data_IF_026788477883
#
_entry.id   IF_026788477883
#
_cell.length_a   1.000
_cell.length_b   1.000
_cell.length_c   1.000
_cell.angle_alpha   90.00
_cell.angle_beta   90.00
_cell.angle_gamma   90.00
#
_symmetry.space_group_name_H-M   'P 1'
#
loop_
_entity.id
_entity.type
_entity.pdbx_description
1 polymer ?
#
# COMPACT_ATOMS: atom_id res chain seq x y z
N UNK A 1 65.96 -35.12 36.65
CA UNK A 1 64.43 -35.39 36.66
C UNK A 1 63.72 -34.52 37.00
N UNK A 2 63.64 -33.35 37.43
CA UNK A 2 63.39 -32.09 37.77
C UNK A 2 61.90 -31.12 36.95
N UNK A 3 63.87 -30.89 36.19
CA UNK A 3 62.73 -30.16 34.21
C UNK A 3 62.20 -30.66 33.45
N UNK A 4 62.16 -32.04 33.45
CA UNK A 4 60.81 -32.72 32.59
C UNK A 4 59.48 -33.05 33.34
N UNK A 5 59.38 -33.23 34.62
CA UNK A 5 57.89 -33.05 34.83
C UNK A 5 57.35 -31.37 35.19
N UNK A 6 58.55 -30.56 35.66
CA UNK A 6 57.66 -28.91 35.19
C UNK A 6 57.38 -28.54 33.56
N UNK A 7 57.98 -28.81 32.75
CA UNK A 7 57.60 -28.85 31.65
C UNK A 7 56.42 -29.12 31.37
N UNK A 8 56.00 -30.78 31.21
CA UNK A 8 55.01 -31.72 31.23
C UNK A 8 53.89 -31.08 32.34
N UNK A 9 53.72 -30.51 33.19
CA UNK A 9 52.65 -29.77 34.05
C UNK A 9 52.18 -28.20 33.14
N UNK A 10 53.49 -27.89 32.44
CA UNK A 10 53.02 -26.51 31.77
C UNK A 10 52.15 -27.04 30.06
N UNK A 11 52.37 -28.09 29.81
CA UNK A 11 51.30 -28.08 28.87
C UNK A 11 50.24 -28.64 29.19
N UNK A 12 49.92 -29.39 30.07
CA UNK A 12 48.76 -29.33 30.47
C UNK A 12 48.34 -28.30 30.96
N UNK A 13 48.98 -28.19 31.24
CA UNK A 13 47.93 -26.32 31.70
C UNK A 13 47.99 -25.53 30.42
N UNK A 14 48.69 -25.59 29.93
CA UNK A 14 48.30 -24.89 28.31
C UNK A 14 46.82 -25.31 27.51
N UNK A 15 46.96 -26.74 27.86
CA UNK A 15 45.89 -27.71 27.03
C UNK A 15 44.59 -27.38 27.85
N UNK A 16 44.55 -27.72 28.92
CA UNK A 16 43.36 -27.21 29.69
C UNK A 16 42.87 -25.33 29.25
N UNK A 17 43.43 -24.99 29.05
CA UNK A 17 43.32 -23.20 29.00
C UNK A 17 43.02 -23.35 27.73
N UNK A 18 43.54 -23.58 26.74
CA UNK A 18 42.72 -24.04 24.74
C UNK A 18 41.64 -24.68 25.01
N UNK A 19 40.99 -25.97 25.73
CA UNK A 19 39.93 -26.54 25.72
C UNK A 19 38.93 -25.69 26.36
N UNK A 20 39.49 -25.24 27.83
CA UNK A 20 38.60 -23.68 27.65
C UNK A 20 38.01 -22.63 27.14
N UNK A 21 39.50 -22.55 26.87
CA UNK A 21 38.23 -21.49 25.85
C UNK A 21 37.90 -21.67 24.12
N UNK A 22 38.36 -23.09 24.14
CA UNK A 22 37.41 -23.61 22.64
C UNK A 22 35.90 -23.99 23.46
N UNK A 23 35.51 -23.83 24.54
CA UNK A 23 34.44 -24.68 24.87
C UNK A 23 33.69 -23.26 25.09
N UNK A 24 34.24 -22.13 25.92
CA UNK A 24 33.59 -20.60 26.04
C UNK A 24 32.70 -20.58 24.42
N UNK A 25 33.93 -20.61 23.59
CA UNK A 25 33.24 -20.18 21.86
C UNK A 25 32.46 -20.80 21.26
N UNK A 26 31.93 -22.30 22.04
CA UNK A 26 31.01 -22.97 21.05
C UNK A 26 29.43 -22.39 21.93
N UNK A 27 29.57 -22.10 23.38
CA UNK A 27 28.10 -21.57 24.21
C UNK A 27 27.78 -20.32 24.08
N UNK A 28 29.15 -19.36 23.09
CA UNK A 28 28.37 -18.26 22.52
C UNK A 28 26.90 -17.98 21.79
N UNK A 29 25.83 -17.87 22.40
CA UNK A 29 24.28 -17.78 21.89
C UNK A 29 24.54 -17.41 20.56
N UNK A 30 25.08 -17.52 19.50
CA UNK A 30 24.33 -16.71 17.89
C UNK A 30 23.33 -16.27 18.32
N UNK A 31 23.61 -15.21 18.30
CA UNK A 31 22.12 -13.44 17.96
C UNK A 31 21.70 -13.78 16.70
N UNK A 32 20.69 -14.56 16.30
CA UNK A 32 19.93 -15.27 15.38
C UNK A 32 19.39 -13.67 14.63
N UNK A 33 19.77 -12.75 14.09
CA UNK A 33 19.26 -11.80 13.34
C UNK A 33 18.02 -12.11 12.38
N UNK A 34 17.34 -11.79 12.39
CA UNK A 34 15.26 -11.59 11.48
C UNK A 34 14.69 -10.47 12.30
N UNK A 35 13.90 -10.31 10.81
CA UNK A 35 12.53 -9.93 11.04
C UNK A 35 11.77 -10.37 11.93
N UNK A 36 11.42 -9.15 12.99
CA UNK A 36 10.14 -9.14 14.13
C UNK A 36 9.16 -8.68 12.99
N UNK A 37 8.14 -9.84 13.37
CA UNK A 37 6.53 -9.04 13.45
C UNK A 37 5.88 -8.95 14.53
N UNK A 38 5.10 -7.76 15.25
CA UNK A 38 4.44 -7.81 15.94
C UNK A 38 3.50 -6.59 16.27
N UNK A 39 2.60 -6.88 17.38
CA UNK A 39 1.61 -6.31 17.76
C UNK A 39 2.10 -5.12 18.81
N UNK A 40 1.44 -3.74 18.21
CA UNK A 40 1.24 -2.82 19.74
C UNK A 40 0.00 -2.53 19.72
N UNK A 41 -0.61 -1.82 20.96
CA UNK A 41 -0.03 -2.69 22.43
C UNK A 41 0.51 -4.30 22.47
N UNK A 42 0.92 -5.09 22.70
CA UNK A 42 1.09 -6.51 22.74
C UNK A 42 0.46 -6.87 23.90
N UNK A 43 -0.66 -5.87 24.60
CA UNK A 43 -1.19 -6.37 25.78
C UNK A 43 -2.30 -5.18 26.01
N UNK A 44 -3.45 -5.50 26.60
CA UNK A 44 -4.71 -4.49 26.75
C UNK A 44 -5.97 -5.30 27.76
N UNK A 45 -6.34 -3.94 28.25
CA UNK A 45 -7.85 -4.57 29.50
C UNK A 45 -8.78 -3.74 28.26
N UNK A 46 -9.99 -4.11 27.73
CA UNK A 46 -11.22 -3.88 27.43
C UNK A 46 -12.61 -4.07 27.41
N UNK A 47 -13.02 -3.62 27.36
CA UNK A 47 -14.41 -4.41 27.97
C UNK A 47 -15.88 -3.92 26.62
N UNK A 48 -16.63 -4.95 26.95
CA UNK A 48 -17.66 -5.27 25.85
C UNK A 48 -18.05 -4.44 24.88
N UNK A 49 -18.05 -4.05 23.98
CA UNK A 49 -18.99 -2.69 22.89
C UNK A 49 -17.41 -1.88 22.71
N UNK A 50 -16.63 -1.99 23.20
CA UNK A 50 -15.04 -1.19 23.35
C UNK A 50 -14.34 -1.40 21.58
N UNK A 51 -14.34 -0.63 21.31
CA UNK A 51 -13.37 -0.25 19.56
C UNK A 51 -11.86 0.27 20.37
N UNK A 52 -11.10 -0.69 19.68
CA UNK A 52 -9.68 -0.84 20.19
C UNK A 52 -8.92 -0.67 18.94
N UNK A 53 -7.46 0.09 18.93
CA UNK A 53 -6.95 -0.27 17.74
C UNK A 53 -5.67 -1.09 17.98
N UNK A 54 -5.09 -1.69 17.10
CA UNK A 54 -4.21 -2.67 17.03
C UNK A 54 -3.16 -2.78 16.32
N UNK A 55 -1.88 -1.83 16.45
CA UNK A 55 -0.84 -1.77 15.63
C UNK A 55 -0.15 -2.94 15.00
N UNK A 56 -0.30 -3.01 13.92
CA UNK A 56 1.03 -4.35 12.96
C UNK A 56 2.45 -3.61 12.72
N UNK A 57 3.44 -3.83 13.42
CA UNK A 57 4.80 -3.48 13.10
C UNK A 57 6.16 -4.86 13.18
N UNK A 58 6.61 -4.07 11.97
CA UNK A 58 8.01 -4.50 12.02
C UNK A 58 9.32 -3.97 12.55
N UNK A 59 9.98 -5.06 12.99
CA UNK A 59 11.58 -5.08 13.41
C UNK A 59 12.58 -5.51 12.33
N UNK A 60 13.42 -4.93 12.40
CA UNK A 60 13.95 -5.50 10.88
C UNK A 60 15.64 -6.24 11.29
N UNK A 61 15.77 -5.84 12.33
CA UNK A 61 17.07 -6.28 13.31
C UNK A 61 18.04 -6.54 12.30
N UNK A 62 18.33 -5.88 11.41
CA UNK A 62 19.58 -4.32 10.78
C UNK A 62 19.38 -5.14 9.07
N UNK A 63 18.29 -5.85 9.40
CA UNK A 63 17.91 -5.94 7.65
C UNK A 63 16.92 -5.16 6.79
N UNK A 64 17.68 -5.22 5.62
CA UNK A 64 16.89 -4.86 4.65
C UNK A 64 15.27 -5.26 3.91
N UNK A 65 14.91 -4.94 4.01
CA UNK A 65 12.98 -5.53 3.98
C UNK A 65 12.27 -4.94 2.81
N UNK A 66 11.78 -5.37 1.62
CA UNK A 66 10.73 -4.95 0.90
C UNK A 66 9.57 -5.65 0.64
N UNK A 67 8.89 -6.79 1.05
CA UNK A 67 7.73 -7.30 1.12
C UNK A 67 7.51 -7.78 2.06
N UNK A 68 6.10 -8.00 2.70
CA UNK A 68 5.63 -8.35 3.73
C UNK A 68 4.53 -8.79 3.05
N UNK A 69 4.27 -10.17 3.72
CA UNK A 69 3.02 -11.23 3.68
C UNK A 69 2.75 -11.42 4.97
N UNK A 70 1.20 -10.99 5.58
CA UNK A 70 1.18 -11.12 6.79
C UNK A 70 -0.48 -11.88 6.53
N UNK A 71 -0.36 -13.14 7.42
CA UNK A 71 -1.47 -13.83 7.90
C UNK A 71 -1.98 -13.48 9.58
N UNK A 72 -2.91 -12.88 9.73
CA UNK A 72 -3.12 -12.54 11.35
C UNK A 72 -4.39 -13.47 11.20
N UNK A 73 -4.35 -14.24 12.96
CA UNK A 73 -5.47 -14.76 13.71
C UNK A 73 -6.03 -13.84 14.63
N UNK A 74 -7.31 -14.00 14.68
CA UNK A 74 -7.91 -13.69 15.73
C UNK A 74 -9.30 -14.29 16.34
N UNK A 75 -9.52 -14.52 17.40
CA UNK A 75 -11.10 -15.20 17.93
C UNK A 75 -12.14 -14.67 18.05
N UNK A 76 -12.30 -14.54 16.42
CA UNK A 76 -13.26 -14.16 15.87
C UNK A 76 -14.90 -14.32 16.97
N UNK A 77 -15.33 -15.70 18.04
CA UNK A 77 -16.37 -15.01 19.01
C UNK A 77 -15.97 -14.85 19.97
N UNK A 78 -14.77 -13.15 20.32
CA UNK A 78 -14.21 -12.46 21.28
C UNK A 78 -13.97 -11.05 20.47
N UNK A 79 -13.52 -10.92 19.15
CA UNK A 79 -13.32 -9.51 18.69
C UNK A 79 -13.87 -9.81 17.57
N UNK A 80 -14.77 -8.86 16.54
CA UNK A 80 -15.25 -8.27 15.21
C UNK A 80 -14.08 -7.19 14.97
N UNK A 81 -13.50 -7.48 13.59
CA UNK A 81 -13.14 -6.37 13.15
C UNK A 81 -13.60 -5.78 12.07
N UNK A 82 -13.34 -4.33 12.49
CA UNK A 82 -14.33 -3.31 11.79
C UNK A 82 -13.22 -2.35 10.55
N UNK A 83 -12.16 -2.47 10.67
CA UNK A 83 -11.71 -1.91 9.56
C UNK A 83 -10.31 -2.13 10.02
N UNK A 84 -9.36 -2.32 8.87
CA UNK A 84 -8.16 -2.48 8.45
C UNK A 84 -7.53 -1.06 7.89
N UNK A 85 -6.74 -0.18 8.96
CA UNK A 85 -6.24 1.25 8.54
C UNK A 85 -5.16 0.74 7.69
N UNK A 86 -4.59 1.65 6.44
CA UNK A 86 -3.35 1.14 5.92
C UNK A 86 -2.39 2.81 5.97
N UNK A 87 -2.99 4.15 6.79
CA UNK A 87 -2.51 5.42 7.12
C UNK A 87 -1.35 4.97 7.75
N UNK A 88 -0.28 6.09 7.62
CA UNK A 88 1.47 6.11 7.57
C UNK A 88 1.38 4.27 8.04
N UNK A 89 1.33 3.45 6.49
CA UNK A 89 2.19 2.82 6.81
C UNK A 89 2.97 2.49 5.97
N UNK A 90 4.52 1.58 6.02
CA UNK A 90 4.88 1.83 4.92
C UNK A 90 5.51 1.11 3.97
N UNK A 91 4.07 0.35 3.58
CA UNK A 91 3.69 -0.51 2.26
C UNK A 91 2.95 0.70 1.55
N UNK A 92 3.57 1.12 0.99
CA UNK A 92 3.15 1.97 -0.60
C UNK A 92 2.59 1.56 -1.67
N UNK A 93 3.15 -0.18 -2.02
CA UNK A 93 2.32 -0.87 -2.85
C UNK A 93 2.11 -2.33 -2.14
N UNK A 94 0.30 -2.45 -2.43
CA UNK A 94 0.08 -3.89 -2.33
C UNK A 94 -0.78 -4.80 -3.23
N UNK A 95 -0.03 -5.66 -3.69
CA UNK A 95 -0.65 -6.76 -4.62
C UNK A 95 -1.71 -7.41 -4.07
N UNK A 96 -1.47 -7.64 -2.49
CA UNK A 96 -3.33 -7.96 -2.37
C UNK A 96 -3.61 -7.08 -1.13
N UNK A 97 -4.47 -6.21 -0.98
CA UNK A 97 -4.91 -5.20 -0.34
C UNK A 97 -5.95 -5.59 1.10
N UNK A 98 -5.23 -5.66 2.16
CA UNK A 98 -6.11 -6.49 3.45
C UNK A 98 -7.66 -6.76 3.34
N UNK A 99 -7.54 -8.04 3.78
CA UNK A 99 -8.77 -8.75 3.46
C UNK A 99 -9.25 -9.45 4.58
N UNK A 100 -10.33 -9.16 5.64
CA UNK A 100 -10.82 -9.70 6.44
C UNK A 100 -11.92 -10.52 6.27
N UNK A 101 -11.47 -11.90 6.73
CA UNK A 101 -12.10 -13.08 6.82
C UNK A 101 -12.76 -13.16 8.38
N UNK A 102 -13.94 -12.66 9.01
CA UNK A 102 -14.40 -12.56 9.78
C UNK A 102 -15.32 -14.33 10.45
N UNK A 103 -15.12 -14.68 9.08
CA UNK A 103 -15.80 -16.21 9.13
C UNK A 103 -14.75 -17.07 9.85
N UNK A 104 -13.55 -17.04 9.40
CA UNK A 104 -12.71 -18.13 9.82
C UNK A 104 -11.61 -17.30 10.83
N UNK A 105 -11.78 -15.97 10.99
CA UNK A 105 -10.97 -15.34 12.15
C UNK A 105 -9.67 -14.63 11.76
N UNK A 106 -9.80 -14.56 10.60
CA UNK A 106 -8.30 -14.23 9.76
C UNK A 106 -8.05 -12.80 8.88
N UNK A 107 -6.59 -12.36 9.28
CA UNK A 107 -6.72 -11.26 8.21
C UNK A 107 -5.51 -11.28 7.25
N UNK A 108 -5.39 -10.91 5.81
CA UNK A 108 -4.44 -11.19 5.20
C UNK A 108 -4.11 -9.89 4.42
N UNK A 109 -2.77 -9.65 4.21
CA UNK A 109 -2.74 -8.80 3.12
C UNK A 109 -1.61 -9.19 2.60
N UNK A 110 -0.70 -8.81 1.20
CA UNK A 110 0.49 -8.81 0.51
C UNK A 110 1.08 -7.21 0.31
N UNK A 111 1.81 -6.31 1.07
CA UNK A 111 2.30 -5.21 0.89
C UNK A 111 4.00 -5.32 0.70
N UNK A 112 4.23 -4.62 -0.21
CA UNK A 112 5.34 -3.88 -0.84
C UNK A 112 5.81 -2.36 -0.58
N UNK A 113 7.42 -2.45 -0.30
CA UNK A 113 7.77 -1.52 0.23
C UNK A 113 9.02 -1.42 -1.02
N UNK A 114 8.98 -0.24 -2.23
CA UNK A 114 9.83 0.16 -3.17
C UNK A 114 10.78 0.80 -2.68
N UNK A 115 12.57 0.23 -3.05
CA UNK A 115 13.40 0.86 -2.71
C UNK A 115 13.94 0.12 -1.26
N UNK A 116 12.62 -0.55 -0.50
CA UNK A 116 13.02 -1.63 0.79
C UNK A 116 13.05 -0.66 2.00
N UNK A 117 13.14 -1.19 3.21
CA UNK A 117 12.91 -0.83 4.60
C UNK A 117 14.35 -1.22 5.85
N UNK A 118 14.96 -0.72 5.58
CA UNK A 118 16.28 -1.10 6.68
C UNK A 118 16.23 -0.66 8.09
N UNK A 119 15.33 -0.44 8.69
CA UNK A 119 14.35 0.29 10.33
C UNK A 119 14.34 1.85 9.96
N UNK A 120 14.06 2.28 11.42
CA UNK A 120 14.13 3.51 11.71
C UNK A 120 15.49 4.25 11.33
N UNK A 121 15.44 5.67 10.96
CA UNK A 121 16.62 6.16 10.18
C UNK A 121 16.95 6.97 12.22
N UNK A 122 18.58 7.02 12.22
CA UNK A 122 18.84 8.09 13.59
C UNK A 122 18.02 9.76 13.64
N UNK A 123 17.23 9.92 14.69
CA UNK A 123 16.72 10.97 14.68
C UNK A 123 15.53 11.86 14.19
N UNK A 124 14.66 9.90 14.05
CA UNK A 124 13.08 10.70 13.62
C UNK A 124 11.79 10.87 14.41
N UNK A 125 11.70 11.63 14.85
CA UNK A 125 10.29 11.54 16.11
C UNK A 125 9.42 10.26 15.88
N UNK A 126 9.13 10.22 14.88
CA UNK A 126 8.21 9.07 14.64
C UNK A 126 9.14 7.34 14.69
N UNK A 127 7.94 6.42 14.74
CA UNK A 127 8.61 5.40 14.49
C UNK A 127 8.17 4.44 12.92
N UNK A 128 8.60 4.77 11.99
CA UNK A 128 8.29 4.53 10.49
C UNK A 128 8.35 2.86 10.36
N UNK A 129 7.75 2.12 11.34
CA UNK A 129 8.26 0.86 10.82
C UNK A 129 6.44 0.47 11.24
N UNK A 130 5.45 0.86 10.95
CA UNK A 130 3.63 0.78 10.77
C UNK A 130 4.07 0.15 9.43
N UNK A 131 2.97 -0.83 9.26
CA UNK A 131 2.64 -1.58 8.21
C UNK A 131 0.92 -1.78 8.06
N UNK A 132 0.49 -1.20 8.96
CA UNK A 132 -0.84 -1.18 9.12
C UNK A 132 -1.72 -1.37 10.66
N UNK A 133 -3.21 -1.16 10.96
CA UNK A 133 -3.90 -1.16 12.32
C UNK A 133 -4.83 -1.87 11.86
N UNK A 134 -5.15 -3.06 12.78
CA UNK A 134 -6.59 -3.35 12.71
C UNK A 134 -7.62 -2.58 13.60
N UNK A 135 -8.91 -2.47 13.24
CA UNK A 135 -9.57 -1.94 14.79
C UNK A 135 -10.47 -2.87 14.93
N UNK A 136 -10.37 -3.33 16.17
CA UNK A 136 -11.58 -4.49 16.77
C UNK A 136 -12.12 -3.60 17.35
N UNK A 137 -13.53 -4.25 17.40
CA UNK A 137 -14.63 -4.29 18.53
C UNK A 137 -15.26 -5.58 19.51
N UNK A 138 -14.81 -5.57 20.38
CA UNK A 138 -15.13 -6.45 21.81
C UNK A 138 -16.40 -6.97 21.67
N UNK A 139 -16.66 -8.41 21.30
CA UNK A 139 -17.68 -8.90 21.38
C UNK A 139 -18.41 -9.84 22.32
N UNK A 140 -17.67 -10.11 22.90
CA UNK A 140 -17.78 -11.41 23.98
C UNK A 140 -16.61 -11.26 25.13
N UNK A 141 -16.75 -11.61 26.28
CA UNK A 141 -15.88 -11.52 27.08
C UNK A 141 -14.84 -13.48 27.38
N UNK A 142 -13.23 -12.38 27.90
CA UNK A 142 -12.30 -13.44 27.97
C UNK A 142 -10.97 -13.46 27.46
N UNK A 143 -10.19 -14.16 27.38
CA UNK A 143 -8.64 -13.85 26.41
C UNK A 143 -8.61 -14.20 24.99
N UNK A 144 -8.42 -12.66 24.55
CA UNK A 144 -8.39 -12.97 23.38
C UNK A 144 -6.88 -12.51 22.58
N UNK A 145 -6.27 -14.00 22.31
CA UNK A 145 -5.21 -13.97 22.03
C UNK A 145 -5.29 -13.94 20.16
N UNK A 146 -3.84 -12.53 19.68
CA UNK A 146 -4.00 -12.67 18.33
C UNK A 146 -2.56 -12.64 17.82
N UNK A 147 -2.41 -13.62 16.73
CA UNK A 147 -1.41 -14.00 16.20
C UNK A 147 -0.73 -14.03 15.14
N UNK A 148 0.43 -14.14 14.57
CA UNK A 148 0.38 -14.30 13.02
C UNK A 148 0.79 -15.94 12.96
N UNK A 149 0.27 -16.55 11.91
CA UNK A 149 0.35 -17.50 11.20
C UNK A 149 1.54 -17.98 10.53
N UNK A 150 2.17 -19.47 10.13
CA UNK A 150 3.63 -19.72 10.16
C UNK A 150 3.43 -19.33 8.48
N UNK A 151 2.97 -19.28 7.68
CA UNK A 151 2.96 -18.83 6.45
C UNK A 151 3.09 -17.11 6.12
N UNK A 152 2.92 -16.20 7.37
CA UNK A 152 3.50 -15.16 7.47
C UNK A 152 5.09 -15.25 6.48
N UNK A 153 5.36 -14.36 6.05
CA UNK A 153 6.80 -14.15 5.35
C UNK A 153 7.00 -12.57 4.81
N UNK A 154 8.08 -12.73 5.48
CA UNK A 154 9.10 -10.93 4.94
C UNK A 154 10.20 -11.35 4.07
N UNK A 155 10.14 -10.63 3.01
CA UNK A 155 11.33 -10.58 1.93
C UNK A 155 12.60 -9.58 2.19
N UNK A 156 13.41 -10.37 2.10
CA UNK A 156 15.02 -9.22 1.63
C UNK A 156 15.02 -8.04 0.45
N UNK A 157 15.19 -7.16 0.97
CA UNK A 157 15.39 -6.03 -0.62
C UNK A 157 16.72 -6.31 -1.21
N UNK A 158 16.82 -7.77 -1.66
CA UNK A 158 18.09 -8.15 -2.27
C UNK A 158 18.00 -8.52 -3.49
N UNK A 159 16.79 -8.55 -4.24
CA UNK A 159 16.67 -8.36 -6.13
C UNK A 159 15.97 -9.77 -5.82
N UNK A 160 16.13 -10.76 -5.06
CA UNK A 160 16.58 -12.40 -5.31
C UNK A 160 14.92 -13.16 -4.59
N UNK A 161 13.92 -11.97 -4.06
CA UNK A 161 13.36 -12.77 -3.36
C UNK A 161 13.08 -13.52 -2.57
N UNK A 162 14.89 -13.26 -1.75
CA UNK A 162 14.81 -14.21 -0.19
C UNK A 162 13.97 -13.85 1.15
N UNK A 163 13.68 -14.73 1.52
CA UNK A 163 13.09 -15.04 2.29
C UNK A 163 13.54 -14.48 3.78
N UNK A 164 13.80 -13.52 4.66
CA UNK A 164 14.01 -13.32 5.75
C UNK A 164 14.14 -14.44 6.54
N UNK A 165 15.02 -14.52 7.79
CA UNK A 165 14.43 -14.80 8.92
C UNK A 165 13.25 -14.26 9.79
N UNK A 166 12.27 -15.08 10.39
CA UNK A 166 11.01 -13.88 10.47
C UNK A 166 10.66 -14.94 12.19
N UNK A 167 10.52 -13.56 13.37
CA UNK A 167 9.63 -14.07 14.71
C UNK A 167 8.60 -13.46 14.45
N UNK A 168 7.98 -13.93 15.20
CA UNK A 168 6.33 -13.77 15.08
C UNK A 168 5.86 -13.92 16.65
N UNK A 169 5.75 -12.66 17.43
CA UNK A 169 5.10 -11.77 18.30
C UNK A 169 3.61 -11.80 18.33
N UNK A 170 2.93 -12.46 19.13
CA UNK A 170 1.89 -12.50 19.77
C UNK A 170 1.15 -11.30 20.58
N UNK A 171 0.15 -11.24 20.73
CA UNK A 171 -0.53 -10.16 21.52
C UNK A 171 -1.99 -10.78 22.33
N UNK A 172 -2.02 -10.45 23.64
CA UNK A 172 -3.26 -11.40 24.36
C UNK A 172 -3.84 -9.81 25.58
N UNK A 173 -5.38 -9.64 24.86
CA UNK A 173 -5.98 -8.81 25.51
C UNK A 173 -7.07 -9.36 26.29
N UNK A 174 -7.03 -9.12 27.45
CA UNK A 174 -8.24 -9.23 28.50
C UNK A 174 -9.40 -8.71 28.27
N UNK A 175 -10.43 -9.16 28.27
CA UNK A 175 -11.99 -8.59 27.33
C UNK A 175 -12.61 -8.69 29.12
N UNK A 176 -13.04 -7.61 29.43
CA UNK A 176 -13.79 -7.31 30.93
C UNK A 176 -15.13 -7.42 30.66
N UNK A 177 -16.22 -7.82 31.49
CA UNK A 177 -17.56 -7.62 31.45
C UNK A 177 -18.01 -6.21 31.07
N UNK A 178 -19.62 -5.90 30.31
CA UNK A 178 -19.54 -4.46 30.05
C UNK A 178 -19.32 -3.31 31.35
N UNK A 179 -18.81 -2.07 31.28
CA UNK A 179 -18.59 -1.39 31.90
C UNK A 179 -20.16 -0.16 31.56
N UNK A 180 -20.31 0.36 33.30
CA UNK A 180 -21.82 1.21 32.82
C UNK A 180 -21.46 2.87 32.04
N UNK A 181 -20.19 3.16 31.89
CA UNK A 181 -19.92 4.03 31.25
C UNK A 181 -19.81 3.59 29.73
N UNK A 182 -19.97 4.75 28.66
CA UNK A 182 -19.73 4.71 27.24
C UNK A 182 -18.44 4.12 26.35
N UNK A 183 -18.95 3.04 25.89
CA UNK A 183 -17.93 2.12 25.07
C UNK A 183 -17.14 3.09 24.80
N UNK A 184 -15.51 2.72 24.88
CA UNK A 184 -14.50 3.19 24.28
C UNK A 184 -14.41 3.48 22.53
N UNK A 185 -14.23 4.44 21.89
CA UNK A 185 -14.42 4.24 20.37
C UNK A 185 -12.97 4.78 20.25
N UNK A 186 -11.88 4.32 20.31
CA UNK A 186 -10.62 4.58 19.78
C UNK A 186 -10.79 5.06 18.26
N UNK A 187 -11.00 4.59 17.22
CA UNK A 187 -11.17 4.65 15.69
C UNK A 187 -12.13 5.81 15.19
N UNK A 188 -13.31 6.24 16.04
CA UNK A 188 -13.44 7.04 15.76
C UNK A 188 -13.17 8.27 15.82
N UNK A 189 -12.30 8.62 17.33
CA UNK A 189 -11.63 9.09 17.75
C UNK A 189 -10.53 9.98 16.68
N UNK A 190 -10.12 8.50 15.67
CA UNK A 190 -8.99 9.15 14.57
C UNK A 190 -9.23 9.29 13.43
N UNK A 191 -10.56 8.91 13.24
CA UNK A 191 -11.68 9.58 12.20
C UNK A 191 -11.69 10.54 12.20
N UNK A 192 -11.99 10.99 13.46
CA UNK A 192 -12.37 13.28 13.43
C UNK A 192 -11.05 13.62 13.59
N UNK A 193 -9.92 13.40 14.01
CA UNK A 193 -8.99 13.76 14.03
C UNK A 193 -8.31 13.88 12.91
N UNK A 194 -8.65 12.87 11.38
CA UNK A 194 -7.95 13.19 10.16
C UNK A 194 -8.88 14.54 9.07
N UNK A 195 -8.44 15.59 9.49
CA UNK A 195 -8.60 16.46 8.31
C UNK A 195 -7.52 16.09 6.68
N UNK A 196 -6.51 15.59 6.95
CA UNK A 196 -5.43 15.82 5.82
C UNK A 196 -6.07 14.66 4.63
N UNK A 197 -6.37 15.34 3.40
CA UNK A 197 -6.78 14.42 2.35
C UNK A 197 -5.10 13.75 1.64
N UNK A 198 -5.85 12.81 1.00
CA UNK A 198 -4.39 11.77 0.50
C UNK A 198 -3.52 12.65 -0.24
N UNK A 199 -2.11 12.25 -0.53
CA UNK A 199 -1.20 12.73 -0.90
C UNK A 199 -1.40 12.92 -2.32
N UNK A 200 -1.25 14.04 -3.27
CA UNK A 200 -1.48 13.76 -4.60
C UNK A 200 -0.40 12.91 -5.55
N UNK A 201 -1.14 12.33 -6.51
CA UNK A 201 -0.85 11.63 -7.09
C UNK A 201 -0.97 11.18 -9.10
N UNK A 202 -0.69 10.83 -9.46
CA UNK A 202 -0.94 10.82 -11.34
C UNK A 202 -1.50 9.35 -11.50
N UNK A 203 -2.34 9.76 -12.94
CA UNK A 203 -3.00 8.69 -13.18
C UNK A 203 -1.77 8.34 -14.89
N UNK A 204 -1.71 6.54 -14.56
CA UNK A 204 -0.68 6.17 -16.00
C UNK A 204 -1.56 5.95 -16.79
N UNK A 205 -1.54 6.24 -17.88
CA UNK A 205 -2.63 5.20 -18.98
C UNK A 205 -1.56 4.50 -19.30
N UNK A 206 -2.30 2.98 -19.92
CA UNK A 206 -1.37 2.07 -20.43
C UNK A 206 -2.27 1.27 -20.86
N UNK A 207 -1.60 0.42 -21.96
CA UNK A 207 -2.31 -0.49 -23.05
C UNK A 207 -1.14 -1.65 -23.36
N UNK A 208 -1.82 -3.05 -22.73
CA UNK A 208 -1.02 -3.91 -22.51
C UNK A 208 -2.05 -5.31 -23.88
N UNK A 209 -1.32 -5.97 -24.49
CA UNK A 209 -2.27 -7.02 -25.43
C UNK A 209 -2.29 -8.25 -23.86
N UNK A 210 -2.00 -8.33 -22.77
CA UNK A 210 -2.41 -9.27 -21.79
C UNK A 210 -3.72 -8.80 -20.98
N UNK A 211 -3.50 -7.64 -20.73
CA UNK A 211 -4.69 -6.87 -19.69
C UNK A 211 -5.39 -6.26 -20.67
N UNK A 212 -6.56 -7.02 -20.25
CA UNK A 212 -7.94 -6.68 -20.81
C UNK A 212 -8.59 -6.41 -22.25
N UNK A 213 -7.04 -7.27 -22.78
CA UNK A 213 -7.31 -7.69 -24.45
C UNK A 213 -6.40 -6.78 -25.21
N UNK A 214 -5.90 -5.88 -24.56
CA UNK A 214 -5.18 -4.54 -25.26
C UNK A 214 -5.97 -3.62 -25.45
N UNK A 215 -7.38 -3.47 -24.63
CA UNK A 215 -7.21 -2.14 -24.42
C UNK A 215 -7.02 -1.39 -23.45
N UNK A 216 -7.12 0.08 -23.57
CA UNK A 216 -6.45 1.06 -22.71
C UNK A 216 -7.20 1.38 -21.11
N UNK A 217 -6.49 0.87 -20.53
CA UNK A 217 -6.81 1.33 -18.93
C UNK A 217 -5.72 2.37 -18.70
N UNK A 218 -6.31 2.82 -16.83
CA UNK A 218 -5.41 3.77 -16.24
C UNK A 218 -5.02 3.05 -15.06
N UNK A 219 -3.90 3.14 -14.23
CA UNK A 219 -2.88 2.64 -12.78
C UNK A 219 -2.98 3.88 -12.24
N UNK A 220 -3.36 3.89 -10.95
CA UNK A 220 -3.43 4.65 -10.24
C UNK A 220 -3.22 4.20 -8.80
N UNK A 221 -2.63 4.96 -7.60
CA UNK A 221 -2.52 4.61 -6.51
C UNK A 221 -1.91 5.94 -5.47
N UNK A 222 -2.01 5.71 -4.49
CA UNK A 222 -1.78 7.20 -3.50
C UNK A 222 -2.03 6.73 -2.11
N UNK A 223 -1.17 6.92 -1.01
CA UNK A 223 -1.22 7.07 0.19
C UNK A 223 -1.78 7.81 1.23
N UNK A 224 -1.99 7.74 2.08
CA UNK A 224 -2.72 8.38 3.16
C UNK A 224 -1.79 8.61 4.59
N UNK A 225 -1.38 9.41 5.06
CA UNK A 225 -0.84 10.18 6.58
C UNK A 225 -1.64 9.87 7.88
N UNK A 226 -3.14 9.51 7.37
CA UNK A 226 -3.58 9.35 8.83
C UNK A 226 -4.49 8.50 8.77
N UNK A 227 -5.63 8.18 8.16
CA UNK A 227 -6.47 6.83 8.69
C UNK A 227 -6.56 5.95 7.39
N UNK A 228 -5.93 5.97 6.39
CA UNK A 228 -5.79 5.47 5.22
C UNK A 228 -6.70 5.76 4.16
N UNK A 229 -6.46 5.38 2.56
CA UNK A 229 -7.43 5.28 1.45
C UNK A 229 -8.74 3.70 1.34
N UNK A 230 -9.88 4.84 1.70
CA UNK A 230 -10.93 3.63 1.83
C UNK A 230 -11.10 3.27 0.33
N UNK A 231 -11.51 4.58 -0.36
CA UNK A 231 -11.72 3.32 -1.70
C UNK A 231 -11.35 4.75 -3.00
N UNK A 232 -11.19 4.28 -4.18
CA UNK A 232 -11.19 5.29 -5.66
C UNK A 232 -12.53 5.22 -6.01
N UNK A 233 -12.46 6.31 -6.89
CA UNK A 233 -13.94 6.71 -7.76
C UNK A 233 -12.99 7.08 -9.13
N UNK A 234 -13.96 6.84 -10.62
CA UNK A 234 -13.34 7.35 -11.46
C UNK A 234 -14.12 7.86 -12.67
N UNK A 235 -14.02 9.13 -13.03
CA UNK A 235 -15.27 9.50 -14.05
C UNK A 235 -14.40 9.48 -15.53
N UNK A 236 -15.00 9.58 -16.23
CA UNK A 236 -14.75 9.73 -17.87
C UNK A 236 -15.69 11.26 -18.51
N UNK A 237 -15.13 12.28 -18.51
CA UNK A 237 -15.60 12.89 -19.20
C UNK A 237 -15.39 13.33 -20.42
N UNK A 238 -16.60 13.58 -21.17
CA UNK A 238 -16.13 13.96 -23.30
C UNK A 238 -15.69 15.03 -22.66
N UNK A 239 -14.47 16.16 -23.56
CA UNK A 239 -14.39 17.45 -23.98
C UNK A 239 -15.23 18.10 -24.23
N UNK A 240 -16.08 17.46 -25.33
CA UNK A 240 -16.83 18.37 -25.94
C UNK A 240 -18.36 18.87 -25.50
N UNK A 241 -18.80 18.10 -24.43
CA UNK A 241 -20.19 17.97 -24.03
C UNK A 241 -19.51 19.22 -22.51
N UNK A 242 -19.93 20.41 -22.09
CA UNK A 242 -20.19 20.86 -20.88
C UNK A 242 -21.34 20.10 -19.92
N UNK A 243 -20.74 18.54 -19.78
CA UNK A 243 -21.34 18.04 -18.56
C UNK A 243 -21.62 18.22 -16.86
N UNK A 244 -22.68 18.72 -16.34
CA UNK A 244 -22.61 19.51 -15.39
C UNK A 244 -22.74 18.78 -14.23
N UNK A 245 -22.31 17.76 -14.55
CA UNK A 245 -22.78 16.62 -13.49
C UNK A 245 -21.71 14.91 -14.08
N UNK A 246 -20.69 14.76 -13.28
CA UNK A 246 -19.54 14.00 -13.21
C UNK A 246 -20.39 12.63 -12.84
N UNK A 247 -20.06 11.53 -13.62
CA UNK A 247 -20.64 9.95 -13.10
C UNK A 247 -19.42 9.11 -12.56
N UNK A 248 -19.25 9.65 -10.89
CA UNK A 248 -18.21 8.58 -10.67
C UNK A 248 -18.81 7.54 -10.34
N UNK A 249 -17.59 6.34 -10.33
CA UNK A 249 -18.39 5.27 -10.15
C UNK A 249 -16.55 4.52 -9.36
N UNK A 250 -17.24 3.38 -8.09
CA UNK A 250 -16.02 2.77 -7.73
C UNK A 250 -15.06 2.50 -8.43
N UNK A 251 -13.84 2.33 -8.19
CA UNK A 251 -12.96 1.50 -8.75
C UNK A 251 -11.71 0.86 -7.98
N UNK A 252 -11.09 0.21 -9.09
CA UNK A 252 -9.83 -0.47 -8.27
C UNK A 252 -8.83 -0.26 -9.31
N UNK A 253 -7.47 -0.08 -9.14
CA UNK A 253 -6.20 0.10 -10.53
C UNK A 253 -5.62 -1.54 -9.82
N UNK A 254 -5.46 -1.90 -11.72
CA UNK A 254 -5.88 -1.11 -12.96
C UNK A 254 -7.06 -1.05 -13.43
N UNK A 255 -7.63 -0.06 -13.88
CA UNK A 255 -9.29 0.11 -14.00
C UNK A 255 -9.15 0.21 -15.78
N UNK A 256 -9.91 -0.37 -16.12
CA UNK A 256 -10.50 -0.60 -17.72
C UNK A 256 -11.48 0.85 -17.98
N UNK A 257 -11.17 1.88 -19.22
CA UNK A 257 -11.27 3.00 -19.92
C UNK A 257 -12.81 2.38 -20.62
N UNK A 258 -13.56 3.40 -20.23
CA UNK A 258 -14.97 3.21 -21.24
C UNK A 258 -14.54 3.78 -22.51
N UNK A 259 -14.18 5.12 -22.51
CA UNK A 259 -13.82 5.80 -23.58
C UNK A 259 -12.51 5.35 -24.47
N UNK A 260 -12.37 4.10 -24.89
CA UNK A 260 -11.71 3.24 -25.84
C UNK A 260 -10.65 4.91 -26.75
N UNK A 261 -11.48 5.90 -26.69
CA UNK A 261 -10.79 6.31 -27.70
C UNK A 261 -10.35 7.73 -27.50
N UNK A 262 -10.13 8.10 -26.09
CA UNK A 262 -8.99 8.56 -25.56
C UNK A 262 -9.66 10.43 -25.60
N UNK A 263 -11.19 10.70 -25.93
CA UNK A 263 -11.33 11.68 -25.90
C UNK A 263 -12.09 12.35 -24.73
N UNK A 264 -12.37 11.67 -23.74
CA UNK A 264 -12.46 11.97 -22.52
C UNK A 264 -11.30 12.66 -21.15
N UNK A 265 -11.35 13.28 -20.75
CA UNK A 265 -10.86 13.85 -19.57
C UNK A 265 -11.36 12.66 -18.80
N UNK A 266 -10.01 12.08 -17.79
CA UNK A 266 -10.34 11.00 -16.97
C UNK A 266 -9.50 11.78 -15.21
N UNK A 267 -11.04 11.68 -14.34
CA UNK A 267 -10.25 12.01 -13.14
C UNK A 267 -10.82 10.71 -12.49
N UNK A 268 -9.52 10.47 -11.52
CA UNK A 268 -9.68 9.66 -10.06
C UNK A 268 -9.75 10.43 -9.26
N UNK A 269 -10.52 10.23 -8.44
CA UNK A 269 -11.15 10.82 -6.83
C UNK A 269 -9.98 9.53 -6.09
N UNK A 270 -9.53 9.99 -4.90
CA UNK A 270 -9.02 9.11 -3.70
C UNK A 270 -9.99 9.61 -2.90
N UNK A 271 -10.27 8.89 -1.82
CA UNK A 271 -11.59 9.12 -0.75
C UNK A 271 -10.73 8.73 0.25
N UNK A 272 -10.58 9.00 1.90
CA UNK A 272 -9.69 8.25 3.01
C UNK A 272 -11.31 7.66 3.86
N UNK A 273 -10.67 7.52 4.95
CA UNK A 273 -11.64 6.81 5.57
C UNK A 273 -12.12 7.80 6.48
N UNK A 274 -11.61 8.86 6.46
CA UNK A 274 -12.48 10.44 7.15
C UNK A 274 -13.40 11.27 6.48
N UNK A 275 -13.33 11.10 4.69
CA UNK A 275 -13.74 10.87 3.99
C UNK A 275 -13.46 12.30 3.13
N UNK A 276 -12.11 12.71 3.40
CA UNK A 276 -11.62 13.75 2.46
C UNK A 276 -10.91 12.86 1.06
N UNK A 277 -10.97 14.08 0.30
CA UNK A 277 -11.11 13.78 -1.06
C UNK A 277 -9.62 14.23 -1.88
N UNK A 278 -8.94 13.41 -2.58
CA UNK A 278 -8.01 14.14 -3.47
C UNK A 278 -8.20 13.57 -4.80
N UNK A 279 -8.15 14.88 -5.77
CA UNK A 279 -8.71 14.58 -7.22
C UNK A 279 -7.42 14.60 -7.95
N UNK A 280 -7.09 13.32 -9.04
CA UNK A 280 -6.20 13.49 -10.00
C UNK A 280 -6.98 13.54 -11.46
N UNK A 281 -6.04 14.72 -12.14
CA UNK A 281 -6.89 14.64 -13.77
C UNK A 281 -5.81 14.00 -14.52
N UNK A 282 -6.20 13.36 -15.72
CA UNK A 282 -5.34 12.90 -16.90
C UNK A 282 -6.12 13.66 -18.20
N UNK A 283 -5.50 14.52 -19.11
CA UNK A 283 -6.03 15.24 -20.09
C UNK A 283 -5.18 14.24 -21.51
N UNK A 284 -6.13 13.29 -22.15
CA UNK A 284 -5.37 12.93 -23.40
C UNK A 284 -4.61 13.79 -24.25
N UNK A 285 -3.91 13.65 -24.95
CA UNK A 285 -2.93 14.27 -25.70
C UNK A 285 -3.57 14.38 -27.57
N UNK A 286 -4.06 15.61 -27.68
CA UNK A 286 -4.59 15.88 -28.96
C UNK A 286 -3.77 15.78 -29.97
N UNK A 287 -4.21 14.41 -31.39
CA UNK A 287 -3.35 14.54 -32.34
C UNK A 287 -3.47 15.85 -32.77
N UNK A 288 -2.24 16.76 -33.39
CA UNK A 288 -2.77 18.13 -33.99
C UNK A 288 -3.56 17.82 -35.45
N UNK A 289 -4.79 18.84 -35.44
CA UNK A 289 -5.35 18.65 -36.72
C UNK A 289 -3.90 18.82 -37.91
N UNK A 290 -4.29 18.07 -38.71
CA UNK A 290 -3.59 17.76 -40.14
C UNK A 290 -3.72 19.11 -40.65
N UNK A 291 -2.88 20.05 -40.58
CA UNK A 291 -3.05 21.50 -41.59
C UNK A 291 -2.78 21.52 -42.96
N UNK A 292 -2.04 20.15 -43.81
CA UNK A 292 -2.24 19.68 -44.61
C UNK A 292 -3.46 19.29 -45.84
N UNK A 293 -4.61 19.34 -44.62
CA UNK A 293 -5.94 19.09 -45.63
C UNK A 293 -6.65 20.48 -45.77
N UNK A 294 -6.50 21.31 -44.96
CA UNK A 294 -7.15 22.74 -45.67
C UNK A 294 -6.32 23.53 -46.39
N UNK A 295 -5.21 23.20 -46.91
CA UNK A 295 -4.25 23.70 -47.93
C UNK A 295 -5.14 23.07 -49.54
N UNK A 296 -5.52 22.00 -49.61
CA UNK A 296 -5.96 21.99 -50.89
C UNK A 296 -7.45 22.11 -51.07
N UNK A 297 -8.28 22.08 -50.12
CA UNK A 297 -9.58 22.61 -49.62
C UNK A 297 -9.73 24.19 -50.00
N UNK A 298 -8.73 25.23 -49.62
CA UNK A 298 -8.57 26.63 -49.61
C UNK A 298 -8.10 26.72 -51.20
N UNK A 299 -7.06 26.38 -51.41
CA UNK A 299 -6.43 26.24 -52.78
C UNK A 299 -7.53 25.70 -54.05
N UNK A 300 -8.70 24.80 -53.87
CA UNK A 300 -9.67 24.06 -54.49
C UNK A 300 -10.59 25.06 -54.78
N UNK A 301 -11.19 25.63 -53.64
CA UNK A 301 -11.77 26.57 -53.10
C UNK A 301 -11.67 28.39 -54.06
N UNK A 302 -10.57 28.43 -53.97
CA UNK A 302 -9.59 29.76 -54.84
C UNK A 302 -9.80 29.10 -56.64
N UNK A 303 -9.33 28.54 -56.86
CA UNK A 303 -9.48 27.82 -58.06
C UNK A 303 -10.37 27.63 -58.52
N UNK A 304 -12.02 27.25 -57.67
CA UNK A 304 -13.37 27.36 -58.17
C UNK A 304 -13.86 29.20 -58.17
N UNK A 305 -13.55 29.55 -57.01
CA UNK A 305 -13.75 31.23 -57.44
C UNK A 305 -12.98 31.79 -58.55
N UNK A 306 -12.01 31.36 -58.96
CA UNK A 306 -11.19 31.60 -60.37
C UNK A 306 -11.97 31.56 -61.47
N UNK A 307 -12.56 30.10 -61.93
CA UNK A 307 -13.31 29.96 -61.91
C UNK A 307 -14.80 30.16 -62.61
N UNK A 308 -15.45 30.58 -61.46
CA UNK A 308 -16.73 31.25 -61.16
C UNK A 308 -16.25 32.96 -61.82
N UNK A 309 -15.38 33.45 -60.83
CA UNK A 309 -15.39 34.90 -61.60
C UNK A 309 -15.31 35.31 -63.22
N UNK A 310 -14.30 34.35 -64.17
CA UNK A 310 -13.68 34.22 -65.39
C UNK A 310 -15.21 33.62 -66.07
N UNK A 311 -16.03 33.09 -65.87
CA UNK A 311 -17.33 32.57 -66.15
C UNK A 311 -18.17 33.67 -66.57
N UNK A 312 -18.26 34.45 -65.67
CA UNK A 312 -19.14 35.72 -65.05
C UNK A 312 -18.80 36.57 -66.13
N UNK A 313 -17.49 36.97 -66.19
CA UNK A 313 -17.20 37.94 -67.02
C UNK A 313 -17.42 37.40 -68.98
N UNK A 314 -17.05 36.29 -69.15
CA UNK A 314 -17.29 36.06 -70.59
C UNK A 314 -18.89 36.28 -71.10
N UNK A 315 -19.78 36.01 -69.81
CA UNK A 315 -21.40 36.44 -70.66
C UNK A 315 -21.12 38.00 -70.25
N UNK A 316 -20.48 39.16 -69.93
CA UNK A 316 -20.82 40.42 -70.08
C UNK A 316 -19.91 41.05 -70.96
N UNK A 317 -19.35 40.14 -71.71
CA UNK A 317 -18.82 40.45 -73.07
C UNK A 317 -19.31 40.29 -74.28
N UNK A 318 -20.83 39.33 -74.40
CA UNK A 318 -21.23 38.61 -75.29
C UNK A 318 -22.55 39.53 -75.06
N UNK A 319 -22.91 40.59 -74.33
CA UNK A 319 -24.40 41.27 -74.72
C UNK A 319 -23.71 42.65 -75.42
#
# INVERSE_FOLDING_TARGET
MQNSKIKMQNYNLKFKIIVSSIFIFIFLPLVVKGAILYFEPSKGEYHLGDTFIVDLRIDTEEECINTVKAIISFPKDLLEVKDFSTGNSILSLWVETPKIDQKEGLISFVGGIPGGFCGPLPGEPEKPNLLGRIIFRVVSRGLAEISFKEDSQVLLNDGFGTPAKLTLKEAIFTILPEKAEVPREEWQEELTKDDIPPEPFEIKISQDPNIFGGKYFIVFSTTDKQTGIDHYEVAEQRRTLRQTTLNWKRAESPYLLEDQSLKSIILVKAVDKAGNERIAEYVPPQKPFPLLIIIPILVGAGIGYWFYRKSKFKIQISK
#
